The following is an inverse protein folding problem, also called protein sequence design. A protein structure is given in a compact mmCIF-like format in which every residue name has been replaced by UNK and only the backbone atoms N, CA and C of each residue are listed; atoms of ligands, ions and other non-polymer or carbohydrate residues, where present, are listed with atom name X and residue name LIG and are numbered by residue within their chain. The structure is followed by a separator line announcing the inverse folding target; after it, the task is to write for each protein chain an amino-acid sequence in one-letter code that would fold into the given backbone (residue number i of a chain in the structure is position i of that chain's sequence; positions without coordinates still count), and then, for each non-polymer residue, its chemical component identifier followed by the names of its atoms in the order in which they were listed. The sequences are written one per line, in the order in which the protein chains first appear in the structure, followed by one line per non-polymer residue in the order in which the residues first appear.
data_IF_624344724420
#
_entry.id   IF_624344724420
#
_cell.length_a   1.000
_cell.length_b   1.000
_cell.length_c   1.000
_cell.angle_alpha   90.00
_cell.angle_beta   90.00
_cell.angle_gamma   90.00
#
_symmetry.space_group_name_H-M   'P 1'
#
loop_
_entity.id
_entity.type
_entity.pdbx_description
1 polymer ?
#
# COMPACT_ATOMS: atom_id res chain seq x y z
N UNK A 1 8.79 -13.47 -17.16
CA UNK A 1 8.33 -12.52 -16.67
C UNK A 1 7.16 -12.38 -15.75
N UNK A 2 6.79 -11.29 -14.94
CA UNK A 2 5.34 -11.75 -14.16
C UNK A 2 4.18 -11.87 -14.74
N UNK A 3 3.51 -12.18 -14.59
CA UNK A 3 1.95 -11.72 -15.61
C UNK A 3 0.79 -11.98 -14.76
N UNK A 4 0.00 -10.78 -14.74
CA UNK A 4 -0.95 -10.76 -13.90
C UNK A 4 -2.28 -10.79 -14.70
N UNK A 5 -2.42 -11.43 -16.14
CA UNK A 5 -3.03 -11.43 -17.44
C UNK A 5 -4.51 -11.23 -16.89
N UNK A 6 -5.84 -11.08 -16.60
CA UNK A 6 -7.10 -11.38 -16.57
C UNK A 6 -7.51 -10.90 -14.90
N UNK A 7 -6.29 -10.53 -14.08
CA UNK A 7 -6.48 -10.17 -12.96
C UNK A 7 -6.91 -8.72 -12.53
N UNK A 8 -8.19 -8.64 -11.26
CA UNK A 8 -8.47 -7.48 -11.23
C UNK A 8 -7.66 -6.70 -10.20
N UNK A 9 -7.04 -5.78 -9.88
CA UNK A 9 -6.62 -4.51 -8.97
C UNK A 9 -6.93 -4.05 -8.29
N UNK A 10 -6.87 -3.70 -6.95
CA UNK A 10 -7.64 -2.51 -6.54
C UNK A 10 -6.21 -1.91 -5.61
N UNK A 11 -5.84 -0.62 -6.15
CA UNK A 11 -4.95 -0.04 -5.25
C UNK A 11 -4.98 1.46 -4.39
N UNK A 12 -5.05 1.41 -3.10
CA UNK A 12 -5.44 2.32 -2.26
C UNK A 12 -4.46 3.26 -2.20
N UNK A 13 -4.96 4.72 -2.58
CA UNK A 13 -3.87 5.74 -2.58
C UNK A 13 -3.58 5.71 -3.62
N UNK A 14 -3.96 5.51 -4.92
CA UNK A 14 -2.86 5.05 -6.41
C UNK A 14 -2.83 6.18 -7.00
N UNK A 15 -3.24 7.47 -6.52
CA UNK A 15 -2.83 8.47 -7.30
C UNK A 15 -1.54 8.99 -7.31
N UNK A 16 -0.68 9.03 -6.27
CA UNK A 16 0.65 9.45 -6.60
C UNK A 16 1.97 8.05 -5.81
N UNK A 17 3.21 8.17 -5.70
CA UNK A 17 3.81 7.95 -5.13
C UNK A 17 4.05 6.42 -5.09
N UNK A 18 4.08 5.44 -4.24
CA UNK A 18 4.25 4.32 -4.61
C UNK A 18 2.70 3.36 -4.68
N UNK A 19 1.81 4.10 -4.71
CA UNK A 19 0.61 3.54 -5.23
C UNK A 19 0.50 3.83 -6.62
N UNK A 20 0.96 4.89 -7.31
CA UNK A 20 0.91 5.14 -8.96
C UNK A 20 1.81 4.09 -9.38
N UNK A 21 3.11 3.91 -8.55
CA UNK A 21 3.76 3.41 -8.86
C UNK A 21 3.19 1.50 -9.23
N UNK A 22 2.60 1.19 -8.44
CA UNK A 22 2.61 0.28 -8.16
C UNK A 22 0.97 -0.20 -9.41
N UNK A 23 0.18 0.53 -9.72
CA UNK A 23 -0.74 0.38 -10.87
C UNK A 23 -0.67 0.31 -11.78
N UNK A 24 0.53 1.34 -12.34
CA UNK A 24 1.50 1.22 -13.38
C UNK A 24 2.15 0.21 -13.81
N UNK A 25 2.67 -0.72 -12.36
CA UNK A 25 3.53 -1.63 -12.90
C UNK A 25 2.28 -2.87 -12.89
N UNK A 26 1.62 -2.81 -12.47
CA UNK A 26 0.53 -3.93 -12.31
C UNK A 26 -0.08 -4.22 -13.36
N UNK A 27 -0.63 -2.51 -14.32
CA UNK A 27 -1.04 -2.51 -15.87
C UNK A 27 -0.10 -3.27 -16.56
N UNK A 28 1.49 -2.84 -16.86
CA UNK A 28 2.42 -3.59 -17.08
C UNK A 28 2.33 -5.27 -17.43
N UNK A 29 2.21 -5.52 -16.19
CA UNK A 29 1.66 -6.89 -16.13
C UNK A 29 0.31 -7.96 -16.53
N UNK A 30 0.02 -6.97 -16.65
CA UNK A 30 -1.27 -7.01 -17.70
C UNK A 30 -2.63 -7.72 -17.10
N UNK A 31 -2.39 -6.93 -15.52
CA UNK A 31 -3.85 -6.72 -14.52
C UNK A 31 -4.39 -5.16 -15.08
N UNK A 32 -6.00 -4.99 -14.68
CA UNK A 32 -6.86 -4.21 -15.19
C UNK A 32 -6.87 -3.28 -13.49
N UNK A 33 -6.65 -2.59 -13.27
CA UNK A 33 -6.72 -1.48 -12.18
C UNK A 33 -7.62 -0.72 -12.03
N UNK A 34 -7.75 -0.59 -10.47
CA UNK A 34 -8.96 0.26 -9.92
C UNK A 34 -7.79 1.38 -8.97
N UNK A 35 -8.04 2.55 -9.24
CA UNK A 35 -6.87 3.95 -8.70
C UNK A 35 -8.42 4.16 -7.44
N UNK A 36 -8.67 4.05 -6.43
CA UNK A 36 -8.86 4.66 -5.38
C UNK A 36 -7.98 5.85 -4.95
N UNK A 37 -8.48 7.13 -4.79
CA UNK A 37 -8.13 8.21 -4.26
C UNK A 37 -9.20 8.89 -3.40
N UNK A 38 -8.90 9.76 -2.66
CA UNK A 38 -9.37 10.64 -1.90
C UNK A 38 -9.73 12.23 -2.67
N UNK A 39 -8.88 13.03 -2.93
CA UNK A 39 -8.96 14.29 -3.11
C UNK A 39 -8.21 14.74 -4.40
N UNK A 40 -6.98 13.87 -4.90
CA UNK A 40 -6.02 14.42 -5.87
C UNK A 40 -6.64 13.21 -7.48
N UNK A 41 -8.14 13.84 -7.76
CA UNK A 41 -8.69 13.02 -9.01
C UNK A 41 -7.81 13.80 -10.06
N UNK A 42 -7.09 15.16 -10.44
CA UNK A 42 -6.57 15.38 -11.54
C UNK A 42 -4.73 14.24 -11.42
N UNK A 43 -4.33 13.85 -10.53
CA UNK A 43 -3.60 12.92 -10.39
C UNK A 43 -3.67 11.79 -10.58
N UNK A 44 -4.93 11.23 -10.36
CA UNK A 44 -5.55 9.63 -10.38
C UNK A 44 -6.09 9.95 -12.39
N UNK A 45 -6.40 10.57 -12.52
CA UNK A 45 -6.54 10.89 -14.10
C UNK A 45 -5.86 10.65 -14.91
N UNK A 46 -4.21 11.34 -14.47
CA UNK A 46 -3.12 10.95 -15.39
C UNK A 46 -2.69 9.23 -15.17
N UNK A 47 -3.03 8.88 -13.94
CA UNK A 47 -2.49 7.39 -13.50
C UNK A 47 -3.67 6.57 -14.95
N UNK A 48 -4.90 6.98 -14.82
CA UNK A 48 -5.76 6.37 -15.88
C UNK A 48 -5.62 6.08 -17.03
N UNK A 49 -4.90 7.66 -17.54
CA UNK A 49 -4.60 7.57 -19.18
C UNK A 49 -3.15 6.31 -19.21
N UNK A 50 -2.27 6.82 -18.11
CA UNK A 50 -1.05 5.69 -18.20
C UNK A 50 -1.30 4.10 -18.64
N UNK A 51 -2.37 4.01 -17.51
CA UNK A 51 -2.82 2.56 -17.51
C UNK A 51 -3.79 2.44 -18.73
N UNK A 52 -4.54 3.37 -19.65
CA UNK A 52 -5.16 2.72 -20.70
C UNK A 52 -4.61 2.86 -21.83
N UNK A 53 -3.07 3.68 -21.75
CA UNK A 53 -2.23 3.68 -22.24
C UNK A 53 -0.98 2.34 -23.37
N UNK A 54 -1.43 1.81 -21.55
CA UNK A 54 -0.55 0.40 -21.78
C UNK A 54 -1.65 -0.62 -22.08
N UNK A 55 -3.00 -0.93 -22.59
CA UNK A 55 -4.01 -1.13 -23.13
C UNK A 55 -5.01 -2.29 -22.15
N UNK A 56 -5.08 -1.17 -20.68
CA UNK A 56 -5.70 -2.10 -19.87
C UNK A 56 -6.51 -1.39 -19.39
N UNK A 57 -7.90 -1.99 -19.06
CA UNK A 57 -8.86 -1.06 -18.09
C UNK A 57 -8.52 -0.34 -16.86
N UNK A 58 -8.61 0.94 -16.38
CA UNK A 58 -8.46 2.00 -15.16
C UNK A 58 -10.00 2.10 -14.94
N UNK A 59 -9.90 2.15 -13.54
CA UNK A 59 -11.60 2.86 -12.89
C UNK A 59 -10.66 3.41 -11.37
N UNK A 60 -11.41 4.85 -11.89
CA UNK A 60 -11.01 5.54 -10.64
C UNK A 60 -12.21 5.58 -9.46
N UNK A 61 -11.69 5.36 -8.23
CA UNK A 61 -12.89 5.21 -7.31
C UNK A 61 -12.40 6.19 -6.17
N UNK A 62 -12.87 7.48 -6.05
CA UNK A 62 -13.36 8.44 -5.22
C UNK A 62 -13.73 7.69 -3.87
N UNK A 63 -13.25 7.57 -3.01
CA UNK A 63 -13.54 7.31 -1.52
C UNK A 63 -12.10 7.58 -0.23
N UNK A 64 -13.04 8.27 0.46
CA UNK A 64 -11.85 7.97 2.19
C UNK A 64 -11.64 6.84 2.64
N UNK A 65 -11.01 5.70 2.92
CA UNK A 65 -10.52 5.05 2.79
C UNK A 65 -10.94 4.48 4.75
N UNK A 66 -11.02 5.95 5.31
CA UNK A 66 -11.21 5.64 6.93
C UNK A 66 -12.68 6.19 7.17
N UNK A 67 -13.59 6.21 5.75
CA UNK A 67 -15.07 6.05 6.19
C UNK A 67 -15.55 4.89 5.69
N UNK A 68 -16.43 3.64 6.49
CA UNK A 68 -16.50 2.53 6.17
C UNK A 68 -18.14 2.48 4.92
N UNK A 69 -18.39 3.51 5.22
CA UNK A 69 -19.45 3.74 4.46
C UNK A 69 -19.06 3.85 2.63
N UNK A 70 -18.13 4.81 2.73
CA UNK A 70 -17.32 5.12 1.10
C UNK A 70 -16.83 3.96 1.11
N UNK A 71 -15.79 3.06 1.78
CA UNK A 71 -15.17 1.55 1.26
C UNK A 71 -16.36 0.78 0.59
N UNK A 72 -17.32 0.85 1.83
CA UNK A 72 -18.62 -0.34 1.13
C UNK A 72 -19.17 -0.04 -0.07
N UNK A 73 -19.05 1.20 -0.48
CA UNK A 73 -19.89 1.81 -1.83
C UNK A 73 -19.07 1.71 -2.69
N UNK A 74 -17.37 1.90 -2.77
CA UNK A 74 -16.37 1.88 -3.50
C UNK A 74 -16.16 0.37 -4.13
N UNK A 75 -15.91 -0.78 -3.01
CA UNK A 75 -16.17 -2.20 -3.00
C UNK A 75 -17.39 -2.74 -4.07
N UNK A 76 -18.46 -2.31 -3.29
CA UNK A 76 -19.33 -2.79 -4.17
C UNK A 76 -19.65 -2.28 -5.14
N UNK A 77 -19.15 -0.74 -6.11
CA UNK A 77 -19.50 -0.29 -6.98
C UNK A 77 -17.92 -1.25 -8.01
N UNK A 78 -16.51 -1.62 -7.78
CA UNK A 78 -15.79 -2.85 -8.49
C UNK A 78 -16.36 -3.93 -8.41
N UNK A 79 -17.14 -4.57 -7.84
CA UNK A 79 -17.88 -5.76 -7.64
C UNK A 79 -19.12 -5.76 -8.76
N UNK A 80 -19.70 -4.86 -8.72
CA UNK A 80 -21.19 -4.87 -10.23
C UNK A 80 -20.38 -4.89 -11.24
N UNK A 81 -18.95 -4.21 -11.45
CA UNK A 81 -18.54 -4.31 -12.42
C UNK A 81 -17.74 -5.12 -13.42
N UNK A 82 -16.93 -5.99 -12.20
CA UNK A 82 -15.84 -7.15 -12.07
C UNK A 82 -16.40 -8.12 -11.59
N UNK A 83 -17.41 -8.50 -11.03
CA UNK A 83 -17.25 -9.21 -10.67
C UNK A 83 -16.54 -10.30 -9.87
N UNK A 84 -15.12 -9.63 -9.81
CA UNK A 84 -14.23 -9.75 -8.75
C UNK A 84 -13.29 -8.69 -8.44
N UNK A 85 -12.00 -8.82 -7.34
CA UNK A 85 -10.98 -8.40 -7.05
C UNK A 85 -10.05 -9.20 -6.42
N UNK A 86 -9.10 -9.67 -7.26
CA UNK A 86 -8.04 -10.62 -7.20
C UNK A 86 -7.12 -10.00 -6.47
N UNK A 87 -6.67 -8.91 -6.78
CA UNK A 87 -5.16 -8.40 -6.01
C UNK A 87 -5.70 -7.19 -5.29
N UNK A 88 -5.14 -7.10 -4.05
CA UNK A 88 -5.85 -6.14 -3.05
C UNK A 88 -4.85 -5.14 -2.64
N UNK A 89 -4.05 -3.79 -2.71
CA UNK A 89 -2.49 -3.04 -2.14
C UNK A 89 -3.27 -1.96 -1.21
N UNK A 90 -3.38 -2.46 -0.15
CA UNK A 90 -3.73 -1.15 0.79
C UNK A 90 -2.23 -0.18 1.32
N UNK A 91 -2.02 0.95 0.37
CA UNK A 91 -1.19 1.41 0.26
C UNK A 91 -1.40 2.73 1.05
N UNK A 92 -3.04 3.30 0.77
CA UNK A 92 -3.27 4.56 1.14
C UNK A 92 -2.96 4.97 2.45
N UNK A 93 -2.07 5.95 3.34
CA UNK A 93 -2.06 6.33 4.51
C UNK A 93 -1.19 7.57 4.49
N UNK A 94 -0.89 8.40 5.83
CA UNK A 94 -0.32 9.77 5.56
C UNK A 94 0.97 9.24 6.69
N UNK A 95 1.82 10.43 7.17
CA UNK A 95 2.75 10.49 7.60
C UNK A 95 3.25 11.79 8.06
N UNK A 96 2.86 11.89 9.49
CA UNK A 96 2.29 13.13 10.00
C UNK A 96 3.53 13.67 11.27
N UNK A 97 4.13 14.67 11.33
CA UNK A 97 4.91 14.95 12.84
C UNK A 97 3.84 14.79 14.36
N UNK A 98 3.99 14.49 15.35
CA UNK A 98 3.64 14.42 16.41
C UNK A 98 4.98 14.85 17.64
N UNK A 99 5.16 15.20 18.31
CA UNK A 99 6.00 15.02 19.42
C UNK A 99 5.12 14.67 21.13
N UNK A 100 5.04 13.68 21.38
CA UNK A 100 4.66 12.85 22.67
C UNK A 100 4.90 14.34 23.63
N UNK A 101 3.57 14.27 24.69
CA UNK A 101 3.19 15.19 25.33
C UNK A 101 2.66 16.54 24.77
N UNK A 102 2.71 16.78 23.46
CA UNK A 102 2.62 17.81 22.69
C UNK A 102 1.17 17.72 21.52
N UNK A 103 1.56 16.19 21.31
CA UNK A 103 0.85 15.66 20.21
C UNK A 103 -1.11 16.05 20.50
N UNK A 104 -1.72 16.90 19.28
CA UNK A 104 -2.85 16.76 19.29
C UNK A 104 -3.36 15.40 19.01
N UNK A 105 -4.47 14.87 19.89
CA UNK A 105 -4.95 13.93 20.01
C UNK A 105 -5.96 13.74 18.63
N UNK A 106 -6.20 14.31 17.78
CA UNK A 106 -6.63 14.36 16.39
C UNK A 106 -5.92 13.51 15.48
N UNK A 107 -4.25 14.56 15.66
CA UNK A 107 -3.07 13.84 14.91
C UNK A 107 -3.14 12.32 15.32
N UNK A 108 -3.19 12.16 16.16
CA UNK A 108 -3.40 10.45 16.12
C UNK A 108 -4.77 10.20 15.90
N UNK A 109 -5.66 10.36 16.24
CA UNK A 109 -6.45 9.48 15.81
C UNK A 109 -7.09 9.86 14.08
N UNK A 110 -6.78 10.17 13.23
CA UNK A 110 -6.02 10.34 12.02
C UNK A 110 -5.88 9.59 11.24
N UNK A 111 -4.23 9.54 12.55
CA UNK A 111 -3.51 8.56 12.03
C UNK A 111 -3.81 7.19 12.05
N UNK A 112 -4.69 7.03 12.60
CA UNK A 112 -5.30 5.51 13.67
C UNK A 112 -6.57 5.23 12.15
N UNK A 113 -7.47 6.15 12.14
CA UNK A 113 -8.25 6.02 11.26
C UNK A 113 -7.70 5.54 9.36
N UNK A 114 -6.79 6.53 9.31
CA UNK A 114 -6.34 6.34 7.83
C UNK A 114 -5.55 5.09 7.84
N UNK A 115 -4.54 5.55 8.74
CA UNK A 115 -3.23 3.96 8.22
C UNK A 115 -3.56 2.96 8.75
N UNK A 116 -4.42 2.47 9.81
CA UNK A 116 -5.01 1.40 10.19
C UNK A 116 -6.62 1.01 10.22
N UNK A 117 -7.22 1.39 10.18
CA UNK A 117 -8.92 1.37 10.36
C UNK A 117 -9.27 1.36 8.83
N UNK A 118 -8.67 2.35 7.79
CA UNK A 118 -8.74 2.23 6.53
C UNK A 118 -8.13 0.80 5.91
N UNK A 119 -6.91 0.03 6.10
CA UNK A 119 -6.60 -1.30 5.95
C UNK A 119 -7.64 -1.98 6.40
N UNK A 120 -8.27 -1.79 7.46
CA UNK A 120 -8.95 -3.16 8.10
C UNK A 120 -10.41 -2.53 6.89
N UNK A 121 -11.33 -1.67 6.92
CA UNK A 121 -12.22 -1.75 6.44
C UNK A 121 -12.07 -1.88 5.06
N UNK A 122 -11.18 -1.61 4.25
CA UNK A 122 -10.69 -2.33 2.26
C UNK A 122 -10.54 -3.33 2.31
N UNK A 123 -10.14 -4.72 3.93
CA UNK A 123 -9.41 -5.59 3.64
C UNK A 123 -11.09 -6.56 3.88
N UNK A 124 -11.39 -5.95 5.29
CA UNK A 124 -12.68 -6.72 5.44
C UNK A 124 -14.12 -6.41 4.48
N UNK A 125 -14.30 -5.21 3.42
CA UNK A 125 -15.06 -5.38 2.53
C UNK A 125 -14.31 -6.25 1.40
N UNK A 126 -13.26 -6.31 0.79
CA UNK A 126 -12.54 -7.48 -0.26
C UNK A 126 -13.03 -8.81 0.45
N UNK A 127 -12.33 -9.27 1.32
CA UNK A 127 -12.56 -10.27 1.55
C UNK A 127 -13.28 -11.23 1.33
N UNK A 128 -14.83 -11.26 1.86
CA UNK A 128 -15.47 -12.26 1.30
C UNK A 128 -15.71 -12.75 -0.18
N UNK A 129 -15.16 -11.85 -0.96
CA UNK A 129 -15.29 -12.46 -2.46
C UNK A 129 -14.31 -13.19 -3.18
N UNK A 130 -12.95 -12.63 -1.99
CA UNK A 130 -11.66 -13.27 -2.50
C UNK A 130 -12.29 -15.06 -1.83
N UNK A 131 -12.96 -15.34 -0.43
CA UNK A 131 -13.17 -16.40 0.16
C UNK A 131 -14.27 -17.28 -0.75
N UNK A 132 -15.36 -16.65 -1.52
CA UNK A 132 -16.08 -17.13 -2.40
C UNK A 132 -15.15 -17.64 -3.59
N UNK A 133 -14.31 -17.01 -4.23
CA UNK A 133 -13.61 -17.48 -5.06
C UNK A 133 -12.21 -18.25 -5.36
N UNK A 134 -12.32 -18.74 -3.43
CA UNK A 134 -10.81 -19.11 -2.92
C UNK A 134 -9.97 -19.22 -3.62
N UNK A 135 -9.47 -17.76 -3.66
CA UNK A 135 -8.36 -16.99 -4.31
C UNK A 135 -8.37 -15.71 -4.24
N UNK A 136 -6.93 -15.05 -3.52
CA UNK A 136 -6.73 -14.00 -3.67
C UNK A 136 -5.42 -13.67 -3.35
N UNK A 137 -4.71 -12.04 -3.53
CA UNK A 137 -3.43 -11.56 -3.18
C UNK A 137 -3.78 -10.39 -2.21
N UNK A 138 -3.33 -10.23 -1.19
CA UNK A 138 -3.59 -8.91 -0.25
C UNK A 138 -1.84 -8.59 0.05
N UNK A 139 -1.59 -7.17 -0.16
CA UNK A 139 -0.14 -7.12 -0.07
C UNK A 139 -0.38 -5.32 1.06
N UNK A 140 0.14 -5.56 1.81
CA UNK A 140 -0.27 -4.10 2.71
C UNK A 140 1.06 -3.47 3.00
N UNK A 141 1.08 -2.37 2.71
CA UNK A 141 1.86 -0.88 2.94
C UNK A 141 2.48 -0.88 4.21
N UNK A 142 3.59 -1.41 4.69
CA UNK A 142 3.99 -0.73 6.22
C UNK A 142 5.20 0.08 6.45
N UNK A 143 5.89 0.00 7.24
CA UNK A 143 7.58 0.71 7.21
C UNK A 143 8.27 0.50 7.94
N UNK A 144 9.43 0.80 7.57
CA UNK A 144 10.52 0.56 8.79
C UNK A 144 10.17 1.12 9.96
N UNK A 145 9.72 2.40 9.79
CA UNK A 145 9.33 2.68 11.68
C UNK A 145 8.31 1.65 11.96
N UNK A 146 8.01 0.83 11.74
CA UNK A 146 7.00 -0.47 12.19
C UNK A 146 8.02 -1.46 12.76
N UNK A 147 9.40 -0.88 12.65
CA UNK A 147 10.14 -2.45 12.81
C UNK A 147 11.05 -1.72 14.33
N UNK A 148 11.31 -0.56 14.08
CA UNK A 148 12.70 0.60 14.95
C UNK A 148 12.28 1.70 15.45
N UNK A 149 10.83 1.98 15.31
CA UNK A 149 10.21 3.19 15.77
C UNK A 149 10.77 4.42 14.64
N UNK A 150 9.88 5.67 15.27
CA UNK A 150 10.29 6.70 14.32
C UNK A 150 10.28 8.10 15.91
N UNK A 151 11.16 8.73 16.00
CA UNK A 151 10.98 9.50 16.73
C UNK A 151 10.35 10.63 15.84
N UNK A 152 9.44 11.44 17.01
CA UNK A 152 8.45 12.47 16.42
C UNK A 152 7.20 11.48 15.96
N UNK A 153 7.10 10.04 15.44
CA UNK A 153 6.10 9.77 14.78
C UNK A 153 5.21 8.28 14.95
N UNK A 154 5.80 8.76 16.50
CA UNK A 154 5.38 7.25 17.04
C UNK A 154 3.86 6.89 16.91
N UNK A 155 2.88 7.63 16.38
CA UNK A 155 1.81 7.16 16.20
C UNK A 155 1.74 6.66 14.78
N UNK A 156 2.48 6.62 13.65
CA UNK A 156 2.62 6.54 12.52
C UNK A 156 3.29 5.23 12.60
N UNK A 157 4.17 4.94 13.63
CA UNK A 157 5.09 3.46 13.77
C UNK A 157 4.04 2.67 14.51
N UNK A 158 3.15 3.13 15.61
CA UNK A 158 2.42 2.29 15.80
C UNK A 158 1.30 1.75 15.56
N UNK A 159 0.36 2.55 13.93
CA UNK A 159 -0.20 1.75 13.15
C UNK A 159 0.49 0.85 12.35
N UNK A 160 1.75 1.34 11.80
CA UNK A 160 2.87 0.38 11.19
C UNK A 160 3.17 -0.77 11.56
N UNK A 161 3.23 -0.82 12.96
CA UNK A 161 3.64 -2.13 13.67
C UNK A 161 2.30 -2.89 13.87
N UNK A 162 0.95 -2.29 14.65
CA UNK A 162 -0.05 -3.08 14.15
C UNK A 162 -0.54 -3.60 12.40
N UNK A 163 -0.24 -2.93 11.47
CA UNK A 163 -0.35 -3.77 10.13
C UNK A 163 0.79 -5.15 10.23
N UNK A 164 1.72 -4.75 10.34
CA UNK A 164 2.24 -6.22 10.25
C UNK A 164 2.02 -7.22 11.29
N UNK A 165 1.23 -6.88 12.30
CA UNK A 165 0.86 -8.03 13.08
C UNK A 165 -0.91 -8.34 12.53
N UNK A 166 -1.64 -7.48 11.44
CA UNK A 166 -2.86 -8.15 10.89
C UNK A 166 -2.40 -8.92 10.14
N UNK A 167 -1.39 -8.25 9.45
CA UNK A 167 -0.98 -8.93 7.75
C UNK A 167 -0.67 -10.80 8.30
N UNK A 168 0.09 -10.90 9.29
CA UNK A 168 0.30 -12.50 10.02
C UNK A 168 -0.64 -13.07 10.38
N UNK A 169 -1.79 -12.20 11.21
CA UNK A 169 -3.17 -12.94 11.36
C UNK A 169 -4.01 -12.88 10.36
N UNK A 170 -3.85 -12.40 9.33
CA UNK A 170 -4.54 -12.90 8.13
C UNK A 170 -4.25 -13.83 7.12
N UNK A 171 -2.79 -13.81 7.05
CA UNK A 171 -2.11 -14.86 6.29
C UNK A 171 -2.73 -16.40 6.86
N UNK A 172 -2.83 -16.41 7.82
CA UNK A 172 -3.14 -17.47 8.75
C UNK A 172 -4.45 -17.87 8.73
N UNK A 173 -5.55 -16.76 9.03
CA UNK A 173 -6.79 -16.94 9.14
C UNK A 173 -7.38 -16.75 7.28
N UNK A 174 -6.56 -16.65 6.98
CA UNK A 174 -7.14 -16.92 4.99
C UNK A 174 -6.63 -17.58 4.29
N UNK A 175 -5.19 -18.21 4.74
CA UNK A 175 -4.68 -19.50 3.96
C UNK A 175 -5.60 -20.94 3.67
N UNK A 176 -7.02 -20.96 4.42
CA UNK A 176 -7.43 -22.24 4.33
C UNK A 176 -8.40 -21.70 2.82
N UNK A 177 -8.80 -19.94 2.53
CA UNK A 177 -9.23 -19.88 1.45
C UNK A 177 -8.46 -19.35 0.34
N UNK A 178 -7.36 -20.12 0.24
CA UNK A 178 -6.36 -19.80 -0.89
C UNK A 178 -6.07 -18.48 -1.35
N UNK A 179 -5.81 -17.42 -0.39
CA UNK A 179 -5.61 -15.85 0.27
C UNK A 179 -4.36 -15.68 0.62
N UNK A 180 -3.43 -15.45 -0.09
CA UNK A 180 -2.49 -14.77 0.38
C UNK A 180 -2.12 -13.42 0.88
N UNK A 181 -1.52 -13.34 2.16
CA UNK A 181 -1.70 -11.60 2.78
C UNK A 181 -0.19 -11.59 3.34
N UNK A 182 0.45 -10.79 2.39
CA UNK A 182 1.74 -10.09 2.70
C UNK A 182 2.19 -9.43 2.63
N UNK A 183 2.84 -8.06 3.46
CA UNK A 183 3.43 -6.79 3.68
C UNK A 183 4.93 -6.35 3.11
N UNK A 184 4.41 -5.37 2.46
CA UNK A 184 6.43 -4.37 1.99
C UNK A 184 6.52 -4.26 3.45
N UNK A 185 7.51 -3.48 3.75
CA UNK A 185 8.22 -2.78 4.92
C UNK A 185 9.25 -1.50 4.18
N UNK A 186 8.67 -0.18 3.99
CA UNK A 186 9.18 0.30 2.88
C UNK A 186 10.43 1.28 3.37
N UNK A 187 11.90 1.53 3.81
CA UNK A 187 12.49 3.05 4.12
C UNK A 187 11.98 3.95 3.60
N UNK A 188 13.21 5.24 3.55
CA UNK A 188 13.41 6.26 2.69
C UNK A 188 12.54 6.32 1.38
N UNK A 189 11.82 6.98 0.67
CA UNK A 189 11.42 6.71 -0.54
C UNK A 189 10.46 8.12 -0.69
N UNK A 190 11.34 8.30 -2.31
CA UNK A 190 11.52 9.45 -2.68
C UNK A 190 9.94 9.99 -3.22
N UNK A 191 9.10 10.44 -2.45
CA UNK A 191 7.43 11.17 -2.89
C UNK A 191 6.86 12.27 -2.29
N UNK A 192 5.70 12.08 -2.95
CA UNK A 192 5.60 13.84 -2.30
C UNK A 192 5.05 13.86 -0.70
N UNK A 193 5.01 12.56 -0.06
CA UNK A 193 5.04 12.32 1.10
C UNK A 193 6.69 12.79 2.18
N UNK A 194 7.25 12.71 1.30
CA UNK A 194 8.93 13.14 1.85
C UNK A 194 9.06 14.31 1.37
N UNK A 195 8.05 15.42 0.53
CA UNK A 195 9.13 16.55 -0.48
C UNK A 195 9.32 17.50 0.90
N UNK A 196 8.72 17.22 2.05
CA UNK A 196 9.23 18.78 3.10
C UNK A 196 10.44 18.34 3.10
N UNK A 197 10.39 17.11 3.90
CA UNK A 197 11.79 17.31 4.51
C UNK A 197 12.89 16.80 3.67
N UNK A 198 12.61 16.74 2.03
CA UNK A 198 13.66 16.21 1.27
C UNK A 198 14.16 17.82 0.52
N UNK A 199 13.59 19.06 1.07
CA UNK A 199 13.33 20.01 0.11
C UNK A 199 14.57 20.80 1.02
N UNK A 200 15.39 20.21 2.36
CA UNK A 200 16.62 20.41 2.51
C UNK A 200 17.27 19.46 2.44
N UNK A 201 18.78 19.92 1.11
CA UNK A 201 19.16 19.06 0.83
C UNK A 201 20.27 18.75 1.51
N UNK A 202 21.11 19.01 3.10
CA UNK A 202 21.61 18.42 3.96
C UNK A 202 20.72 17.42 5.02
N UNK A 203 19.58 17.28 4.95
CA UNK A 203 19.45 16.57 5.47
C UNK A 203 18.91 15.12 4.11
N UNK A 204 18.86 15.31 3.40
CA UNK A 204 18.61 14.34 1.94
C UNK A 204 19.73 13.74 1.95
N UNK A 205 20.44 14.61 1.97
CA UNK A 205 21.90 13.62 1.90
C UNK A 205 22.67 12.91 2.76
N UNK A 206 22.25 13.06 4.23
CA UNK A 206 22.39 12.59 5.62
C UNK A 206 21.64 11.51 5.36
N UNK A 207 20.20 11.16 4.93
CA UNK A 207 19.32 10.20 4.93
C UNK A 207 20.21 9.54 3.76
N UNK A 208 20.55 9.54 2.43
CA UNK A 208 21.10 9.29 1.56
C UNK A 208 22.10 8.49 2.49
N UNK A 209 23.22 8.74 3.10
CA UNK A 209 24.73 8.14 3.60
C UNK A 209 24.41 7.34 4.44
N UNK A 210 22.92 7.46 5.31
CA UNK A 210 22.55 6.44 6.52
C UNK A 210 22.18 5.07 5.78
N UNK A 211 21.52 5.13 4.40
CA UNK A 211 21.18 3.90 3.99
C UNK A 211 22.31 3.15 3.44
N UNK A 212 22.47 1.92 3.40
CA UNK A 212 23.50 0.81 3.20
C UNK A 212 23.99 0.85 1.35
N UNK A 213 22.87 0.72 0.92
CA UNK A 213 22.76 1.41 -0.35
C UNK A 213 23.39 2.59 -1.38
N UNK A 214 23.46 3.59 -0.50
CA UNK A 214 24.02 5.32 -0.71
C UNK A 214 23.15 5.49 -1.70
N UNK A 215 21.51 4.84 -1.59
CA UNK A 215 20.32 5.85 -2.41
C UNK A 215 19.02 5.73 -1.68
N UNK A 216 18.23 6.74 -1.91
CA UNK A 216 16.89 7.03 -1.47
C UNK A 216 15.91 5.90 -2.53
N UNK A 217 15.15 5.29 -2.04
CA UNK A 217 14.47 4.08 -3.09
C UNK A 217 13.26 5.03 -3.79
N UNK A 218 13.06 4.94 -5.16
CA UNK A 218 12.33 5.33 -5.69
C UNK A 218 10.83 4.61 -5.69
N UNK A 219 9.27 4.82 -5.93
CA UNK A 219 8.05 4.59 -5.78
C UNK A 219 8.24 3.29 -6.50
N UNK A 220 9.60 2.78 -7.83
CA UNK A 220 9.44 1.61 -8.45
C UNK A 220 9.95 0.62 -7.92
N UNK A 221 10.70 1.03 -6.80
CA UNK A 221 11.59 0.00 -6.15
C UNK A 221 10.42 -0.81 -5.02
N UNK A 222 9.54 0.03 -4.60
CA UNK A 222 9.04 -0.77 -3.50
C UNK A 222 7.68 -1.31 -4.85
N UNK A 223 6.97 -0.80 -5.42
CA UNK A 223 6.46 -1.16 -6.60
C UNK A 223 6.64 -2.91 -7.30
N UNK A 224 7.71 -2.95 -7.56
CA UNK A 224 8.43 -4.21 -7.91
C UNK A 224 8.32 -5.38 -6.61
N UNK A 225 8.39 -5.06 -5.42
CA UNK A 225 8.32 -5.80 -4.40
C UNK A 225 6.86 -6.25 -4.13
N UNK A 226 5.52 -5.07 -4.26
CA UNK A 226 4.51 -5.65 -3.95
C UNK A 226 4.02 -6.24 -4.96
N UNK A 227 4.41 -5.79 -6.61
CA UNK A 227 4.16 -7.05 -7.66
C UNK A 227 4.92 -8.57 -7.38
N UNK A 228 6.06 -8.56 -7.10
CA UNK A 228 6.41 -10.18 -6.61
C UNK A 228 5.48 -10.65 -5.38
N UNK A 229 5.45 -10.19 -4.70
CA UNK A 229 4.25 -10.39 -3.72
C UNK A 229 3.13 -10.95 -4.13
N UNK A 230 2.40 -10.27 -4.71
CA UNK A 230 0.87 -10.52 -5.66
C UNK A 230 1.25 -11.45 -6.72
N UNK A 231 2.29 -12.16 -7.39
CA UNK A 231 2.75 -12.85 -8.59
C UNK A 231 2.74 -14.22 -8.03
N UNK A 232 2.79 -15.36 -8.63
CA UNK A 232 2.93 -16.74 -8.62
C UNK A 232 3.98 -17.26 -7.93
N UNK A 233 4.67 -16.36 -8.57
CA UNK A 233 6.48 -16.16 -7.49
C UNK A 233 6.39 -16.42 -6.41
N UNK A 234 5.50 -15.40 -6.01
CA UNK A 234 5.55 -15.75 -4.66
C UNK A 234 4.46 -16.75 -3.99
N UNK A 235 4.06 -18.12 -4.58
CA UNK A 235 2.73 -18.68 -4.47
C UNK A 235 3.14 -19.70 -2.97
N UNK A 236 4.12 -19.37 -2.52
CA UNK A 236 4.72 -20.53 -0.69
C UNK A 236 4.67 -19.22 0.05
N UNK A 237 4.56 -17.62 -0.33
CA UNK A 237 4.99 -16.58 0.72
C UNK A 237 3.97 -16.49 1.35
N UNK A 238 4.05 -16.54 2.65
CA UNK A 238 2.44 -15.52 3.33
C UNK A 238 2.83 -15.30 4.61
N UNK A 239 2.45 -13.94 5.10
CA UNK A 239 2.44 -14.07 6.58
C UNK A 239 3.92 -13.15 6.63
N UNK A 240 4.73 -12.37 5.07
CA UNK A 240 5.94 -12.22 5.10
C UNK A 240 5.66 -10.35 5.44
N UNK A 241 6.63 -9.84 5.95
CA UNK A 241 7.08 -8.57 6.25
C UNK A 241 8.02 -8.59 5.32
N UNK A 242 8.21 -8.25 3.99
CA UNK A 242 8.99 -7.76 3.05
C UNK A 242 9.91 -6.75 3.43
N UNK A 243 10.85 -6.14 3.83
CA UNK A 243 11.83 -5.21 4.00
C UNK A 243 12.03 -4.89 2.42
N UNK A 244 12.20 -3.42 2.22
CA UNK A 244 12.49 -2.30 0.72
C UNK A 244 13.22 -1.57 1.41
N UNK A 245 14.05 -1.50 1.88
CA UNK A 245 14.96 -0.24 2.94
C UNK A 245 16.17 -0.04 2.05
N UNK A 246 16.81 -0.87 1.27
CA UNK A 246 18.39 -0.51 0.94
C UNK A 246 19.63 -0.97 2.12
N UNK A 247 18.48 -1.57 2.95
CA UNK A 247 19.47 -2.16 4.34
C UNK A 247 19.53 -1.54 5.39
N UNK A 248 18.31 -0.30 5.72
CA UNK A 248 18.56 0.42 6.36
C UNK A 248 18.03 0.09 7.83
N UNK A 249 17.05 -0.96 7.47
CA UNK A 249 16.60 -1.87 8.83
C UNK A 249 16.95 -3.21 8.16
N UNK A 250 17.62 -3.84 9.04
CA UNK A 250 17.85 -5.68 9.31
C UNK A 250 16.81 -6.07 10.13
N UNK A 251 15.99 -6.52 9.74
CA UNK A 251 14.99 -7.32 10.73
C UNK A 251 14.85 -8.44 10.32
N UNK A 252 15.12 -9.35 11.35
CA UNK A 252 14.50 -11.11 11.00
C UNK A 252 13.09 -11.12 11.45
#
# INVERSE_FOLDING_TARGET
MIDLKGRKTLVTGGSRGIGRATAILFARAGSDIAVNFMSREDAARKVKEEVERIGRECVLMKADVSIPEEVRRMVGELYEKWGQIDVLVNNAGIWTYGEMGEMDQEVWAQSMKINLDGVFYVSNAVVPMMKQRKRGWIVNVSSTAAQRGEAFHSHYAATKGAINSLTKSLAVELAPHNIRVNCVAPGWVDTDMCAEVFSDPDYREAVRNSIPLKRIATPEDIAGAILFLASDLACHITGEILNVNGGSVLCS
#
